data_IF_967686961902
#
_entry.id   IF_967686961902
#
_cell.length_a   1.000
_cell.length_b   1.000
_cell.length_c   1.000
_cell.angle_alpha   90.00
_cell.angle_beta   90.00
_cell.angle_gamma   90.00
#
_symmetry.space_group_name_H-M   'P 1'
#
loop_
_entity.id
_entity.type
_entity.pdbx_description
1 polymer ?
#
# COMPACT_ATOMS: atom_id res chain seq x y z
N UNK A 1 -2.55 -0.79 -15.67
CA UNK A 1 -1.72 -0.52 -15.22
C UNK A 1 -2.20 -1.52 -13.89
N UNK A 2 -3.26 -1.94 -13.27
CA UNK A 2 -3.39 -2.36 -12.39
C UNK A 2 -3.49 -4.01 -11.99
N UNK A 3 -3.84 -4.42 -13.32
CA UNK A 3 -3.79 -6.21 -13.52
C UNK A 3 -2.78 -6.58 -14.01
N UNK A 4 -1.76 -6.10 -14.22
CA UNK A 4 -0.25 -5.91 -14.47
C UNK A 4 0.30 -6.92 -13.87
N UNK A 5 1.55 -8.01 -14.21
CA UNK A 5 1.95 -8.47 -13.24
C UNK A 5 3.57 -7.97 -13.09
N UNK A 6 4.01 -7.11 -14.13
CA UNK A 6 4.97 -5.60 -13.74
C UNK A 6 3.78 -4.39 -14.12
N UNK A 7 3.67 -3.90 -13.05
CA UNK A 7 3.04 -2.45 -13.02
C UNK A 7 3.99 -1.85 -13.84
N UNK A 8 5.43 -1.74 -13.84
CA UNK A 8 5.82 -0.58 -14.49
C UNK A 8 6.39 -0.87 -16.22
N UNK A 9 5.67 -1.83 -16.50
CA UNK A 9 5.99 -1.64 -17.76
C UNK A 9 4.53 -1.57 -18.27
N UNK A 10 4.48 -0.63 -19.23
CA UNK A 10 3.15 -0.20 -19.26
C UNK A 10 2.82 -0.30 -21.32
N UNK A 11 4.35 -0.88 -21.68
CA UNK A 11 4.31 -1.11 -23.25
C UNK A 11 2.74 -1.52 -23.94
N UNK A 12 2.80 -2.63 -23.42
CA UNK A 12 1.31 -2.71 -23.90
C UNK A 12 -0.10 -2.33 -23.56
N UNK A 13 -0.08 -1.44 -23.22
CA UNK A 13 -1.18 -0.89 -22.76
C UNK A 13 -1.59 0.74 -23.25
N UNK A 14 0.04 1.21 -23.97
CA UNK A 14 -0.05 2.40 -24.73
C UNK A 14 -1.24 2.69 -25.47
N UNK A 15 -1.97 1.74 -26.66
CA UNK A 15 -2.54 1.89 -27.42
C UNK A 15 -4.25 2.48 -26.77
N UNK A 16 -4.09 1.51 -25.61
CA UNK A 16 -5.46 1.80 -24.86
C UNK A 16 -5.46 2.63 -23.92
N UNK A 17 -4.01 3.48 -23.85
CA UNK A 17 -4.16 4.98 -22.89
C UNK A 17 -4.08 5.95 -23.89
N UNK A 18 -3.61 5.83 -24.81
CA UNK A 18 -3.82 6.66 -26.42
C UNK A 18 -5.23 6.88 -26.56
N UNK A 19 -6.21 6.17 -26.79
CA UNK A 19 -7.00 5.48 -26.78
C UNK A 19 -8.26 6.72 -25.66
N UNK A 20 -8.25 6.18 -24.39
CA UNK A 20 -8.45 6.82 -23.27
C UNK A 20 -8.21 8.40 -23.24
N UNK A 21 -7.02 9.17 -23.68
CA UNK A 21 -6.51 10.04 -23.86
C UNK A 21 -7.48 10.69 -24.83
N UNK A 22 -7.38 10.50 -25.55
CA UNK A 22 -8.00 11.07 -26.99
C UNK A 22 -9.66 11.38 -26.91
N UNK A 23 -9.94 10.01 -25.88
CA UNK A 23 -11.31 10.09 -25.57
C UNK A 23 -11.73 11.42 -24.46
N UNK A 24 -11.49 11.16 -23.75
CA UNK A 24 -11.36 12.50 -22.53
C UNK A 24 -10.71 13.72 -22.54
N UNK A 25 -9.81 13.84 -23.46
CA UNK A 25 -9.22 14.76 -23.41
C UNK A 25 -9.01 15.17 -25.26
N UNK A 26 -9.80 15.17 -25.70
CA UNK A 26 -10.17 15.29 -27.41
C UNK A 26 -9.71 16.85 -27.98
N UNK A 27 -9.41 17.42 -26.72
CA UNK A 27 -9.01 18.95 -27.40
C UNK A 27 -7.70 19.30 -27.13
N UNK A 28 -7.11 18.37 -26.13
CA UNK A 28 -5.37 18.03 -25.76
C UNK A 28 -4.70 17.40 -26.66
N UNK A 29 -3.63 17.77 -27.42
CA UNK A 29 -3.06 16.94 -28.58
C UNK A 29 -2.05 16.20 -27.62
N UNK A 30 -1.54 14.97 -27.61
CA UNK A 30 -0.78 14.32 -26.60
C UNK A 30 -0.56 12.77 -27.05
N UNK A 31 0.54 12.51 -27.42
CA UNK A 31 1.03 11.12 -27.45
C UNK A 31 1.45 10.19 -26.77
N UNK A 32 0.85 9.39 -25.84
CA UNK A 32 1.12 8.75 -24.86
C UNK A 32 2.44 7.82 -24.75
N UNK A 33 3.00 7.99 -24.30
CA UNK A 33 4.59 6.99 -24.53
C UNK A 33 4.55 6.24 -22.79
N UNK A 34 5.28 5.32 -22.98
CA UNK A 34 5.27 3.74 -22.61
C UNK A 34 6.42 4.47 -20.94
N UNK A 35 6.93 5.49 -21.16
CA UNK A 35 7.62 5.45 -19.79
C UNK A 35 7.86 7.21 -19.56
N UNK A 36 7.64 7.72 -18.89
CA UNK A 36 8.02 9.39 -18.15
C UNK A 36 6.88 10.15 -18.50
N UNK A 37 5.76 9.57 -19.04
CA UNK A 37 4.51 10.30 -19.90
C UNK A 37 3.73 10.02 -18.41
N UNK A 38 2.79 11.66 -18.12
CA UNK A 38 1.89 11.74 -17.33
C UNK A 38 0.86 10.43 -16.77
N UNK A 39 0.84 9.80 -17.55
CA UNK A 39 -0.08 8.28 -17.16
C UNK A 39 0.65 8.20 -16.25
N UNK A 40 2.25 8.31 -15.61
CA UNK A 40 2.97 7.58 -14.74
C UNK A 40 2.12 8.10 -13.42
N UNK A 41 1.59 9.48 -13.47
CA UNK A 41 1.32 9.79 -12.22
C UNK A 41 0.46 8.86 -11.50
N UNK A 42 -0.48 8.04 -12.16
CA UNK A 42 -1.20 7.25 -11.39
C UNK A 42 -0.78 6.82 -10.34
N UNK A 43 0.65 6.12 -10.23
CA UNK A 43 1.02 5.59 -9.84
C UNK A 43 1.72 6.54 -8.23
N UNK A 44 2.02 7.57 -8.87
CA UNK A 44 1.91 8.89 -7.05
C UNK A 44 0.12 8.81 -6.25
N UNK A 45 -0.60 8.15 -6.96
CA UNK A 45 -2.24 8.29 -6.18
C UNK A 45 -1.79 7.65 -4.70
N UNK A 46 -0.63 5.87 -5.36
CA UNK A 46 -0.42 4.82 -4.21
C UNK A 46 0.36 5.26 -3.03
N UNK A 47 1.30 6.45 -3.81
CA UNK A 47 2.23 6.88 -2.79
C UNK A 47 1.67 7.68 -1.85
N UNK A 48 1.09 8.87 -1.85
CA UNK A 48 -0.01 9.48 -1.67
C UNK A 48 -0.74 8.81 -0.48
N UNK A 49 -1.44 8.07 -0.91
CA UNK A 49 -2.34 7.10 -0.18
C UNK A 49 -1.77 6.38 1.03
N UNK A 50 -0.40 5.77 1.17
CA UNK A 50 0.33 5.40 1.39
C UNK A 50 0.99 5.87 2.51
N UNK A 51 1.39 7.03 2.15
CA UNK A 51 2.13 8.39 2.94
C UNK A 51 1.14 8.51 4.35
N UNK A 52 0.16 9.05 4.01
CA UNK A 52 -1.44 9.26 4.86
C UNK A 52 -1.88 7.98 5.43
N UNK A 53 -2.21 7.07 5.13
CA UNK A 53 -2.26 5.78 6.11
C UNK A 53 -1.17 5.63 6.93
N UNK A 54 -0.07 5.96 6.84
CA UNK A 54 1.31 5.53 7.64
C UNK A 54 1.14 6.91 8.73
N UNK A 55 1.13 8.35 8.35
CA UNK A 55 0.41 9.34 9.01
C UNK A 55 -0.13 8.77 9.66
N UNK A 56 -1.84 8.73 9.85
CA UNK A 56 -2.88 8.43 10.05
C UNK A 56 -2.38 7.25 11.42
N UNK A 57 -1.43 6.09 11.08
CA UNK A 57 -0.90 5.16 12.08
C UNK A 57 -0.44 6.10 13.07
N UNK A 58 0.57 6.99 13.01
CA UNK A 58 1.26 7.26 14.17
C UNK A 58 0.68 7.95 14.97
N UNK A 59 -0.54 8.78 14.28
CA UNK A 59 -1.60 9.57 15.26
C UNK A 59 -2.53 8.71 15.85
N UNK A 60 -2.82 7.61 15.69
CA UNK A 60 -3.88 6.19 16.47
C UNK A 60 -3.11 5.99 17.39
N UNK A 61 -1.94 6.05 17.92
CA UNK A 61 -1.52 5.26 19.36
C UNK A 61 -0.24 6.24 19.75
N UNK A 62 -0.38 6.72 20.93
CA UNK A 62 0.80 7.30 21.57
C UNK A 62 1.88 6.47 21.76
N UNK A 63 1.88 5.60 21.38
CA UNK A 63 3.04 4.71 21.22
C UNK A 63 4.15 5.32 20.34
N UNK A 64 3.91 5.61 19.42
CA UNK A 64 4.55 6.70 17.96
C UNK A 64 4.18 7.92 18.25
N UNK A 65 4.39 8.42 19.64
CA UNK A 65 3.95 10.31 19.88
C UNK A 65 5.58 10.95 19.32
N UNK A 66 6.75 10.64 19.61
CA UNK A 66 7.62 10.76 19.07
C UNK A 66 8.32 10.48 17.89
N UNK A 67 8.86 11.22 17.19
CA UNK A 67 10.01 11.33 16.06
C UNK A 67 11.20 9.72 16.41
N UNK A 68 11.66 9.67 17.33
CA UNK A 68 12.61 7.98 17.74
C UNK A 68 11.56 6.92 17.54
N UNK A 69 10.46 6.81 18.33
CA UNK A 69 9.20 5.92 18.26
C UNK A 69 9.09 5.50 16.95
N UNK A 70 8.74 6.63 15.89
CA UNK A 70 8.01 6.42 14.53
C UNK A 70 9.72 5.33 14.17
N UNK A 71 10.43 6.03 13.96
CA UNK A 71 12.02 5.44 13.43
C UNK A 71 12.10 4.35 13.81
N UNK A 72 11.98 4.00 15.28
CA UNK A 72 12.34 2.51 15.66
C UNK A 72 11.42 1.52 15.29
N UNK A 73 10.14 1.83 15.38
CA UNK A 73 9.30 0.77 14.22
C UNK A 73 9.58 1.16 13.01
N UNK A 74 9.66 2.11 12.27
CA UNK A 74 9.97 1.78 10.90
C UNK A 74 11.25 0.90 10.29
N UNK A 75 11.85 1.42 11.08
CA UNK A 75 13.82 0.54 11.03
C UNK A 75 13.28 -1.22 10.83
N UNK A 76 12.30 -1.25 12.28
CA UNK A 76 12.03 -2.74 12.63
C UNK A 76 10.91 -3.66 11.47
N UNK A 77 10.42 -2.68 10.79
CA UNK A 77 9.61 -3.02 10.35
C UNK A 77 9.37 -3.38 8.95
N UNK A 78 10.88 -2.37 8.32
CA UNK A 78 11.88 -2.74 7.13
C UNK A 78 12.82 -3.74 6.90
N UNK A 79 13.35 -4.07 8.03
CA UNK A 79 14.17 -5.05 8.33
C UNK A 79 13.51 -6.13 8.44
N UNK A 80 12.45 -6.25 9.07
CA UNK A 80 11.94 -7.36 9.90
C UNK A 80 10.61 -8.30 9.12
N UNK A 81 10.79 -9.03 7.74
CA UNK A 81 9.92 -9.42 7.26
C UNK A 81 8.78 -9.16 6.69
N UNK A 82 8.80 -7.37 6.97
CA UNK A 82 7.20 -6.26 6.75
C UNK A 82 6.04 -6.36 7.06
N UNK A 83 6.21 -6.38 8.21
CA UNK A 83 4.92 -6.95 9.04
C UNK A 83 3.83 -6.63 8.70
N UNK A 84 3.85 -5.07 7.99
CA UNK A 84 2.64 -4.38 7.92
C UNK A 84 2.12 -4.80 6.19
N UNK A 85 2.47 -6.07 5.98
CA UNK A 85 1.63 -6.98 5.03
C UNK A 85 1.00 -7.76 5.76
N UNK A 86 1.33 -8.76 7.35
CA UNK A 86 0.58 -9.26 7.47
C UNK A 86 -0.43 -9.54 8.44
N UNK A 87 -1.76 -9.81 8.19
CA UNK A 87 -2.82 -9.98 8.85
C UNK A 87 -2.51 -10.18 9.95
N UNK A 88 -1.91 -11.12 10.35
CA UNK A 88 -1.50 -11.85 11.60
C UNK A 88 -0.20 -12.11 11.62
N UNK A 89 0.42 -12.17 13.07
CA UNK A 89 2.29 -12.68 13.22
C UNK A 89 1.51 -13.29 14.71
N UNK A 90 2.39 -14.99 14.03
CA UNK A 90 2.41 -15.80 15.75
C UNK A 90 4.14 -15.74 16.03
N UNK A 91 4.84 -14.66 17.10
CA UNK A 91 5.68 -15.08 17.68
C UNK A 91 6.13 -15.54 18.60
N UNK A 92 5.68 -16.84 18.83
CA UNK A 92 5.99 -17.28 20.63
C UNK A 92 6.70 -17.83 20.39
N UNK A 93 7.91 -18.41 18.89
CA UNK A 93 9.08 -18.41 18.80
C UNK A 93 10.00 -17.89 18.34
N UNK A 94 10.24 -16.61 18.69
CA UNK A 94 11.30 -15.45 18.16
C UNK A 94 12.26 -16.13 16.91
N UNK A 95 12.53 -17.12 16.40
CA UNK A 95 13.34 -17.60 15.81
C UNK A 95 12.95 -17.83 14.70
N UNK A 96 11.16 -18.17 14.79
CA UNK A 96 10.78 -18.91 13.28
C UNK A 96 9.00 -18.32 13.50
N UNK A 97 9.07 -16.53 14.01
CA UNK A 97 7.68 -16.36 13.54
C UNK A 97 6.90 -16.91 12.33
N UNK A 98 6.16 -17.21 12.54
CA UNK A 98 4.51 -17.28 11.42
C UNK A 98 3.70 -16.41 10.96
N UNK A 99 4.19 -16.52 9.93
CA UNK A 99 2.91 -14.99 9.68
C UNK A 99 1.70 -15.48 8.47
N UNK A 100 0.58 -14.82 8.37
CA UNK A 100 -0.41 -15.59 8.07
C UNK A 100 -1.13 -14.28 7.47
N UNK A 101 -2.39 -14.77 7.07
CA UNK A 101 -3.18 -12.75 6.01
C UNK A 101 -2.45 -12.48 5.21
N UNK A 102 -2.01 -12.97 4.26
CA UNK A 102 -0.55 -12.09 3.52
C UNK A 102 -1.74 -11.19 2.65
N UNK A 103 -1.41 -9.81 3.13
CA UNK A 103 -1.54 -8.90 2.21
C UNK A 103 -3.20 -8.21 3.08
N UNK A 104 -3.52 -8.69 4.23
CA UNK A 104 -5.05 -8.78 4.89
C UNK A 104 -4.70 -7.70 6.25
N UNK A 105 -3.77 -6.65 6.04
CA UNK A 105 -3.88 -5.75 6.66
C UNK A 105 -4.71 -4.42 6.47
N UNK A 106 -5.18 -3.97 7.88
CA UNK A 106 -5.46 -2.36 7.69
C UNK A 106 -4.86 -1.26 6.58
N UNK A 107 -3.53 -1.25 6.45
CA UNK A 107 -2.65 -0.66 6.12
C UNK A 107 -2.98 -0.89 4.21
N UNK A 108 -3.01 -2.20 4.14
CA UNK A 108 -3.19 -2.55 2.90
C UNK A 108 -4.56 -2.16 1.98
N UNK A 109 -5.82 -2.51 2.86
CA UNK A 109 -7.17 -2.22 3.07
C UNK A 109 -7.21 -1.03 2.21
N UNK A 110 -6.62 0.56 3.23
CA UNK A 110 -6.63 1.68 3.12
C UNK A 110 -6.01 1.83 1.74
N UNK A 111 -5.00 1.68 1.27
CA UNK A 111 -4.14 2.51 -0.21
C UNK A 111 -4.63 1.38 -1.28
N UNK A 112 -5.18 0.26 -0.82
CA UNK A 112 -5.86 -0.08 -2.22
C UNK A 112 -7.11 0.13 -1.93
N UNK A 113 -8.14 0.56 -0.80
CA UNK A 113 -9.35 1.32 -1.38
C UNK A 113 -8.61 2.48 -1.92
N UNK A 114 -7.88 3.75 -2.12
CA UNK A 114 -7.79 4.30 -3.03
C UNK A 114 -7.65 3.99 -4.39
N UNK A 115 -7.32 2.90 -4.86
CA UNK A 115 -7.12 2.56 -6.17
C UNK A 115 -8.60 2.15 -6.59
N UNK A 116 -9.30 1.69 -5.77
CA UNK A 116 -10.95 1.11 -6.26
C UNK A 116 -11.97 2.46 -6.33
N UNK A 117 -11.56 3.52 -5.40
CA UNK A 117 -12.34 5.10 -5.38
C UNK A 117 -11.56 5.46 -6.69
N UNK A 118 -10.79 5.30 -7.40
CA UNK A 118 -10.23 5.85 -8.84
C UNK A 118 -10.99 5.51 -9.90
N UNK A 119 -11.21 3.90 -9.75
CA UNK A 119 -12.04 3.36 -10.72
C UNK A 119 -13.77 3.56 -10.44
N UNK A 120 -13.97 4.04 -9.12
CA UNK A 120 -15.59 3.89 -8.99
C UNK A 120 -16.33 5.26 -9.78
N UNK A 121 -15.63 5.71 -10.84
CA UNK A 121 -16.16 6.43 -11.70
C UNK A 121 -16.28 6.34 -12.73
N UNK A 122 -15.74 5.31 -13.28
CA UNK A 122 -15.25 4.59 -14.74
C UNK A 122 -16.53 3.87 -15.13
N UNK A 123 -16.72 4.08 -16.25
CA UNK A 123 -17.67 3.00 -17.43
C UNK A 123 -17.48 1.67 -17.09
N UNK A 124 -18.01 0.93 -17.08
CA UNK A 124 -17.82 -0.63 -17.02
C UNK A 124 -17.25 -1.22 -17.96
N UNK A 125 -17.38 -0.72 -19.26
CA UNK A 125 -16.49 -0.84 -20.61
C UNK A 125 -14.93 -0.80 -20.57
N UNK A 126 -14.70 -0.11 -19.70
CA UNK A 126 -13.30 0.53 -19.31
C UNK A 126 -12.80 -0.40 -17.81
N UNK A 127 -13.51 -1.76 -17.25
CA UNK A 127 -13.24 -2.17 -16.05
C UNK A 127 -12.63 -3.34 -16.50
N UNK A 128 -11.84 -3.97 -15.68
CA UNK A 128 -11.13 -5.30 -16.40
C UNK A 128 -11.70 -6.13 -15.12
N UNK A 129 -11.84 -7.53 -15.91
CA UNK A 129 -12.69 -8.37 -14.62
C UNK A 129 -11.55 -9.05 -13.63
N UNK A 130 -10.19 -8.97 -14.66
CA UNK A 130 -9.05 -9.36 -13.97
C UNK A 130 -8.80 -9.06 -12.51
N UNK A 131 -8.02 -9.76 -11.93
CA UNK A 131 -7.47 -9.75 -10.60
C UNK A 131 -6.21 -8.42 -10.82
N UNK A 132 -6.94 -7.50 -9.72
CA UNK A 132 -6.09 -6.17 -9.82
C UNK A 132 -4.86 -6.55 -9.24
N UNK A 133 -3.90 -7.37 -9.69
CA UNK A 133 -2.44 -7.74 -9.31
C UNK A 133 -1.42 -6.78 -8.98
N UNK A 134 -1.43 -5.58 -9.85
CA UNK A 134 -0.36 -4.98 -10.08
C UNK A 134 -0.60 -3.51 -9.18
N UNK A 135 -2.23 -3.32 -9.03
CA UNK A 135 -2.36 -2.55 -7.75
C UNK A 135 -2.00 -2.96 -6.73
N UNK A 136 -2.12 -4.42 -6.07
CA UNK A 136 -1.89 -4.91 -4.84
C UNK A 136 -0.34 -4.75 -4.92
N UNK A 137 0.75 -4.72 -5.78
CA UNK A 137 1.89 -4.74 -6.04
C UNK A 137 2.09 -3.53 -5.64
N UNK A 138 1.78 -2.50 -6.33
CA UNK A 138 1.79 -0.67 -5.94
C UNK A 138 1.75 -0.33 -4.70
N UNK A 139 0.59 -1.38 -4.15
CA UNK A 139 0.00 -1.00 -2.84
C UNK A 139 1.10 -1.22 -1.57
N UNK A 140 1.51 -2.47 -1.65
CA UNK A 140 2.89 -3.20 -1.09
C UNK A 140 3.84 -2.19 -1.39
N UNK A 141 4.67 -1.79 -2.03
CA UNK A 141 5.83 -0.86 -2.58
C UNK A 141 5.59 0.21 -2.12
N UNK A 142 4.38 0.85 -2.34
CA UNK A 142 4.20 2.04 -1.65
C UNK A 142 4.14 2.60 -0.22
N UNK A 143 3.55 1.18 0.70
CA UNK A 143 3.58 1.34 2.13
C UNK A 143 4.97 1.08 2.89
N UNK A 144 5.50 0.46 1.80
CA UNK A 144 7.17 -0.48 2.19
C UNK A 144 8.34 1.41 2.00
N UNK A 145 7.74 1.95 0.80
CA UNK A 145 8.26 3.23 0.94
C UNK A 145 7.77 4.11 1.28
N UNK A 146 6.52 4.41 1.66
CA UNK A 146 6.25 5.13 2.98
C UNK A 146 6.96 5.29 4.46
N UNK A 147 6.69 4.29 4.65
CA UNK A 147 7.38 3.42 5.64
C UNK A 147 9.01 3.97 5.86
N UNK A 148 9.33 3.29 4.84
CA UNK A 148 11.22 3.67 4.53
C UNK A 148 11.53 5.58 5.20
N UNK A 149 10.44 6.38 4.60
CA UNK A 149 10.56 7.86 4.76
C UNK A 149 10.80 8.04 5.98
N UNK A 150 9.95 7.02 7.73
CA UNK A 150 10.19 7.47 8.66
C UNK A 150 11.08 6.77 9.20
N UNK A 151 12.53 5.91 8.88
CA UNK A 151 13.48 5.47 9.54
C UNK A 151 14.46 6.07 10.39
N UNK A 152 14.38 7.32 9.73
CA UNK A 152 15.35 8.30 10.57
C UNK A 152 14.55 9.43 12.04
N UNK A 153 13.15 9.19 11.33
CA UNK A 153 12.43 9.90 12.56
C UNK A 153 12.08 11.19 12.21
N UNK A 154 13.03 11.83 11.07
CA UNK A 154 12.00 12.90 10.32
C UNK A 154 11.71 12.72 9.05
N UNK A 155 10.72 13.15 8.61
CA UNK A 155 9.90 12.90 7.65
C UNK A 155 10.40 13.18 6.30
N UNK A 156 11.69 12.46 5.49
CA UNK A 156 12.28 12.95 4.36
C UNK A 156 11.43 13.00 3.21
N UNK A 157 11.21 14.09 3.22
CA UNK A 157 10.41 14.03 1.61
C UNK A 157 11.37 14.45 0.71
N UNK A 158 11.21 13.33 -0.35
CA UNK A 158 12.44 13.22 -0.99
C UNK A 158 12.52 14.11 -2.14
N UNK A 159 13.71 14.98 -1.99
CA UNK A 159 14.28 15.62 -3.62
C UNK A 159 13.80 14.64 -4.65
N UNK A 160 13.77 14.99 -5.85
CA UNK A 160 13.46 14.45 -7.27
C UNK A 160 14.49 13.65 -7.71
N UNK A 161 15.56 13.52 -7.02
CA UNK A 161 17.03 12.96 -7.26
C UNK A 161 17.44 11.36 -6.99
N UNK A 162 16.43 11.66 -5.79
CA UNK A 162 17.30 10.04 -4.70
C UNK A 162 16.77 8.91 -5.19
N UNK A 163 17.54 7.81 -4.47
CA UNK A 163 17.11 6.39 -4.80
C UNK A 163 16.28 5.80 -4.34
N UNK A 164 14.99 6.84 -3.54
CA UNK A 164 13.68 6.52 -2.98
C UNK A 164 12.54 7.32 -3.84
N UNK A 165 12.75 7.81 -4.94
CA UNK A 165 11.66 8.23 -6.13
C UNK A 165 10.94 6.84 -6.43
N UNK A 166 9.62 6.86 -6.24
CA UNK A 166 8.93 6.01 -6.82
C UNK A 166 8.74 5.58 -8.15
N UNK A 167 9.99 4.93 -8.57
CA UNK A 167 9.78 4.59 -10.00
C UNK A 167 10.45 3.32 -10.20
N UNK A 168 10.40 2.57 -11.36
CA UNK A 168 11.14 1.09 -11.33
C UNK A 168 12.75 0.74 -11.55
N UNK A 169 13.11 1.55 -11.58
CA UNK A 169 14.73 1.25 -11.39
C UNK A 169 15.24 1.60 -10.01
N UNK A 170 13.95 2.19 -8.40
CA UNK A 170 14.33 1.87 -7.46
C UNK A 170 13.78 0.67 -6.97
N UNK A 171 12.75 0.88 -7.07
CA UNK A 171 11.47 -0.33 -6.61
C UNK A 171 10.85 -1.48 -7.31
N UNK A 172 11.73 -1.65 -8.20
CA UNK A 172 11.63 -2.68 -9.14
C UNK A 172 11.58 -4.05 -8.70
N UNK A 173 12.75 -4.46 -8.29
CA UNK A 173 13.53 -5.54 -7.23
C UNK A 173 11.88 -6.05 -6.16
N UNK A 174 12.15 -4.88 -5.53
CA UNK A 174 11.08 -5.16 -4.50
C UNK A 174 9.14 -5.24 -5.10
N UNK A 175 9.00 -4.57 -6.17
CA UNK A 175 7.44 -5.42 -6.80
C UNK A 175 7.76 -6.79 -7.61
N UNK A 176 9.51 -6.70 -8.11
CA UNK A 176 9.16 -8.45 -8.49
C UNK A 176 8.84 -9.27 -7.39
N UNK A 177 9.52 -9.18 -6.10
CA UNK A 177 9.37 -9.95 -4.97
C UNK A 177 7.64 -9.70 -4.53
N UNK A 178 6.93 -8.84 -4.14
CA UNK A 178 5.73 -9.29 -3.61
C UNK A 178 5.22 -9.66 -5.25
N UNK A 179 5.23 -9.67 -6.34
CA UNK A 179 4.88 -9.60 -7.62
C UNK A 179 4.75 -11.62 -7.08
N UNK A 180 5.09 -12.39 -6.85
CA UNK A 180 5.55 -13.89 -6.43
C UNK A 180 4.53 -14.43 -5.70
N UNK A 181 4.64 -13.47 -4.44
CA UNK A 181 3.65 -13.84 -3.42
C UNK A 181 2.45 -13.70 -3.28
N UNK A 182 2.15 -12.20 -3.94
CA UNK A 182 0.15 -11.90 -4.53
C UNK A 182 0.23 -13.25 -5.59
N UNK A 183 0.41 -13.74 -6.72
CA UNK A 183 0.45 -14.40 -7.92
C UNK A 183 0.10 -15.97 -6.88
N UNK A 184 0.41 -15.93 -5.63
CA UNK A 184 0.49 -17.25 -4.98
C UNK A 184 -0.79 -17.42 -4.02
N UNK A 185 -1.57 -15.96 -3.66
CA UNK A 185 -2.59 -15.57 -2.95
C UNK A 185 -3.75 -16.88 -3.30
N UNK A 186 -4.40 -17.04 -2.58
CA UNK A 186 -6.01 -18.19 -2.81
C UNK A 186 -7.24 -17.14 -3.06
N UNK A 187 -8.12 -17.85 -3.85
CA UNK A 187 -8.86 -16.82 -4.17
C UNK A 187 -10.16 -15.91 -3.23
N UNK A 188 -9.55 -16.59 -1.78
CA UNK A 188 -10.49 -16.50 -0.78
C UNK A 188 -9.81 -15.78 0.11
N UNK A 189 -8.15 -15.01 -0.31
CA UNK A 189 -7.55 -13.96 0.39
C UNK A 189 -7.74 -12.79 -0.55
N UNK A 190 -8.20 -13.33 -1.61
CA UNK A 190 -8.28 -11.88 -2.86
C UNK A 190 -10.04 -11.58 -2.43
N UNK A 191 -11.05 -12.11 -2.04
CA UNK A 191 -11.96 -11.48 -1.55
C UNK A 191 -12.12 -10.99 -0.45
N UNK A 192 -11.34 -11.32 0.41
CA UNK A 192 -11.05 -10.48 1.73
C UNK A 192 -10.32 -9.22 1.78
N UNK A 193 -9.36 -9.10 1.15
CA UNK A 193 -9.18 -7.87 1.09
C UNK A 193 -9.88 -6.89 -0.25
N UNK A 194 -10.91 -7.44 -1.17
CA UNK A 194 -11.23 -6.56 -1.82
C UNK A 194 -12.19 -6.10 -0.80
N UNK A 195 -12.94 -7.07 -0.21
CA UNK A 195 -14.01 -6.66 0.95
C UNK A 195 -14.23 -5.83 1.66
N UNK A 196 -12.80 -6.01 2.64
CA UNK A 196 -12.35 -5.18 3.31
C UNK A 196 -11.87 -3.30 3.08
N UNK A 197 -11.03 -3.41 1.61
CA UNK A 197 -11.21 -2.74 1.00
C UNK A 197 -12.48 -1.32 0.57
N UNK A 198 -13.05 -2.02 -0.18
CA UNK A 198 -14.55 -1.73 -0.04
C UNK A 198 -15.19 -1.04 1.02
N UNK A 199 -14.85 -1.82 1.95
CA UNK A 199 -15.14 -1.33 3.57
C UNK A 199 -14.81 0.41 3.64
N UNK A 200 -13.60 0.33 3.80
CA UNK A 200 -13.01 1.49 3.78
C UNK A 200 -13.38 2.59 2.89
N UNK A 201 -13.38 2.60 1.69
CA UNK A 201 -13.58 3.47 0.47
C UNK A 201 -15.47 3.91 0.34
N UNK A 202 -16.52 3.18 0.91
CA UNK A 202 -17.67 3.54 1.43
C UNK A 202 -17.60 4.32 3.02
N UNK A 203 -16.79 4.52 3.93
CA UNK A 203 -17.02 4.82 4.70
C UNK A 203 -15.85 6.32 4.55
N UNK A 204 -15.31 6.63 3.78
CA UNK A 204 -14.73 7.52 3.49
C UNK A 204 -15.50 8.17 2.47
N UNK A 205 -16.86 8.38 1.74
CA UNK A 205 -17.31 9.30 1.20
C UNK A 205 -18.81 9.74 2.01
N UNK A 206 -18.17 9.79 3.52
CA UNK A 206 -18.76 10.47 4.73
C UNK A 206 -18.15 11.48 5.09
N UNK A 207 -16.66 12.44 4.58
CA UNK A 207 -15.85 13.20 4.74
C UNK A 207 -15.63 12.66 6.70
N UNK A 208 -15.01 11.46 7.04
CA UNK A 208 -13.99 11.56 7.96
C UNK A 208 -13.15 10.31 7.62
N UNK A 209 -11.86 10.45 7.77
CA UNK A 209 -10.84 9.52 7.96
C UNK A 209 -11.30 8.59 9.18
N UNK A 210 -11.28 7.04 9.03
CA UNK A 210 -11.42 6.60 10.12
C UNK A 210 -10.49 6.15 10.52
N UNK A 211 -10.77 6.82 11.79
CA UNK A 211 -9.45 7.28 12.84
C UNK A 211 -8.90 5.29 13.22
N UNK A 212 -8.23 4.99 12.85
CA UNK A 212 -7.50 3.48 13.53
C UNK A 212 -7.66 3.01 15.04
N UNK A 213 -8.63 4.04 15.87
CA UNK A 213 -9.53 3.79 16.92
C UNK A 213 -10.63 2.77 16.92
N UNK A 214 -11.17 3.08 15.63
CA UNK A 214 -11.98 2.34 15.88
C UNK A 214 -12.05 0.51 15.70
N UNK A 215 -10.83 0.42 15.03
CA UNK A 215 -10.88 -1.30 15.03
C UNK A 215 -10.48 -1.55 16.36
N UNK A 216 -9.47 -0.90 17.17
CA UNK A 216 -9.28 -0.83 18.25
C UNK A 216 -10.48 -1.01 19.42
N UNK A 217 -11.20 -0.76 19.18
CA UNK A 217 -12.57 -0.82 20.18
C UNK A 217 -13.58 -1.95 19.70
N UNK A 218 -13.27 -2.64 18.82
CA UNK A 218 -13.65 -3.95 18.68
C UNK A 218 -13.12 -4.97 19.21
N UNK A 219 -12.27 -4.91 20.16
CA UNK A 219 -11.89 -6.26 20.82
C UNK A 219 -11.31 -7.39 20.43
N UNK A 220 -10.69 -7.19 18.83
CA UNK A 220 -10.06 -8.28 18.46
C UNK A 220 -8.93 -7.55 17.26
N UNK A 221 -7.31 -7.13 17.71
CA UNK A 221 -7.08 -7.06 17.40
C UNK A 221 -5.78 -6.62 18.43
N UNK A 222 -4.73 -7.96 18.48
CA UNK A 222 -3.26 -7.32 19.60
C UNK A 222 -3.03 -6.36 19.00
N UNK A 223 -2.63 -5.31 20.19
CA UNK A 223 -2.20 -4.36 19.78
C UNK A 223 -0.67 -4.91 20.75
N UNK A 224 -0.20 -5.64 19.97
CA UNK A 224 1.07 -6.55 19.98
C UNK A 224 1.57 -7.16 19.19
N UNK A 225 0.77 -7.61 17.94
CA UNK A 225 1.87 -7.50 16.75
C UNK A 225 1.89 -6.39 16.27
N UNK A 226 1.84 -5.36 17.20
CA UNK A 226 2.33 -4.14 17.99
C UNK A 226 2.83 -3.79 18.97
N UNK A 227 3.79 -4.04 19.37
CA UNK A 227 4.33 -3.92 21.15
C UNK A 227 5.07 -5.55 21.31
N UNK A 228 6.74 -5.44 21.02
CA UNK A 228 7.70 -6.26 22.00
C UNK A 228 7.24 -6.24 23.52
N UNK A 229 7.30 -7.30 23.68
CA UNK A 229 7.08 -7.48 25.41
C UNK A 229 7.51 -6.04 26.85
N UNK A 230 7.10 -4.98 26.94
CA UNK A 230 6.80 -4.53 28.05
C UNK A 230 6.50 -5.07 29.44
N UNK A 231 6.67 -6.40 30.24
CA UNK A 231 6.71 -6.55 31.11
C UNK A 231 7.22 -8.16 31.37
N UNK A 232 8.46 -8.52 31.18
CA UNK A 232 9.13 -9.18 31.81
C UNK A 232 11.08 -9.08 31.52
N UNK A 233 11.03 -8.34 32.67
CA UNK A 233 12.52 -8.12 33.68
C UNK A 233 12.19 -7.26 34.62
N UNK A 234 11.53 -8.05 35.92
CA UNK A 234 11.63 -7.63 36.87
C UNK A 234 11.77 -9.03 37.67
N UNK A 235 13.27 -9.49 37.79
CA UNK A 235 13.74 -10.02 38.85
C UNK A 235 15.14 -9.58 38.80
#
# INVERSE_FOLDING_TARGET
MGTLINPWDTSDMVSQLQMLWNGVFNFVPHTVSAHGDPVHFLCNGFTIAAAATVEAYWDSDKAYETAGEQAEYAAWAIGYHVPFLWGSINDTDPMNPVFSEAFQTLWVYMVFAHHLSALGGLASEYMSHKMPVGALILTAVALEHALSMWTTGNLKRHDVKSENTFFETNWGEKSAEYSLSIQQLPAASWEVIKMNSLKYMRSHKGGTLIRASEAVAAGNLSVRGSIVDRDRYQE
#
